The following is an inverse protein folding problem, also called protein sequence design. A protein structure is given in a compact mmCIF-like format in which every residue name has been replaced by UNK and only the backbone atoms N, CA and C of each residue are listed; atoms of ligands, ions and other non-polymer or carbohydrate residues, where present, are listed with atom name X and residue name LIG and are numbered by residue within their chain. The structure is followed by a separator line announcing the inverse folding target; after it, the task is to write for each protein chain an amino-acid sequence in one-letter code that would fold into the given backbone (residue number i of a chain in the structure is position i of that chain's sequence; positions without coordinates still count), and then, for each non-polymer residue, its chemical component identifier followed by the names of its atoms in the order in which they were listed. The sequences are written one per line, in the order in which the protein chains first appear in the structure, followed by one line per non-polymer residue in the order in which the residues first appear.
data_IF_391540551229
#
_entry.id   IF_391540551229
#
_cell.length_a   1.000
_cell.length_b   1.000
_cell.length_c   1.000
_cell.angle_alpha   90.00
_cell.angle_beta   90.00
_cell.angle_gamma   90.00
#
_symmetry.space_group_name_H-M   'P 1'
#
loop_
_entity.id
_entity.type
_entity.pdbx_description
1 polymer ?
#
# COMPACT_ATOMS: atom_id res chain seq x y z
N UNK A 1 -13.21 -35.91 23.88
CA UNK A 1 -12.63 -34.18 23.50
C UNK A 1 -12.66 -34.21 22.01
N UNK A 2 -12.97 -33.28 21.15
CA UNK A 2 -13.31 -33.58 19.86
C UNK A 2 -12.32 -33.33 18.73
N UNK A 3 -11.69 -34.33 18.12
CA UNK A 3 -10.74 -33.48 16.95
C UNK A 3 -11.10 -32.69 16.36
N UNK A 4 -10.83 -31.59 16.56
CA UNK A 4 -11.07 -30.01 15.62
C UNK A 4 -10.32 -30.81 14.53
N UNK A 5 -11.15 -31.21 13.32
CA UNK A 5 -10.53 -31.10 12.05
C UNK A 5 -9.64 -29.62 11.36
N UNK A 6 -8.79 -30.26 11.12
CA UNK A 6 -8.01 -28.96 10.89
C UNK A 6 -8.84 -27.75 10.03
N UNK A 7 -9.07 -26.56 10.51
CA UNK A 7 -9.78 -25.66 9.12
C UNK A 7 -9.47 -25.56 8.24
N UNK A 8 -10.27 -26.17 7.22
CA UNK A 8 -10.28 -26.28 6.05
C UNK A 8 -9.45 -25.11 5.56
N UNK A 9 -8.59 -24.68 5.40
CA UNK A 9 -7.32 -23.80 4.88
C UNK A 9 -8.30 -22.76 4.03
N UNK A 10 -9.01 -21.47 4.53
CA UNK A 10 -9.79 -20.91 4.07
C UNK A 10 -8.76 -19.94 2.76
N UNK A 11 -9.20 -20.31 1.63
CA UNK A 11 -8.57 -19.44 0.63
C UNK A 11 -9.55 -18.53 0.20
N UNK A 12 -8.91 -17.59 -0.61
CA UNK A 12 -9.85 -16.13 -0.65
C UNK A 12 -9.45 -15.66 -1.99
N UNK A 13 -10.41 -15.19 -3.04
CA UNK A 13 -10.49 -15.00 -4.52
C UNK A 13 -9.87 -13.93 -4.33
N UNK A 14 -9.69 -13.04 -5.48
CA UNK A 14 -9.53 -11.58 -5.77
C UNK A 14 -10.05 -10.68 -5.57
N UNK A 15 -11.46 -10.83 -5.65
CA UNK A 15 -12.54 -10.11 -5.11
C UNK A 15 -12.64 -10.14 -3.46
N UNK A 16 -12.86 -11.10 -2.84
CA UNK A 16 -12.68 -11.72 -1.79
C UNK A 16 -11.34 -10.45 -0.83
N UNK A 17 -10.31 -10.82 -1.39
CA UNK A 17 -8.94 -10.17 -1.08
C UNK A 17 -9.09 -8.34 -1.46
N UNK A 18 -9.49 -7.81 -2.22
CA UNK A 18 -9.89 -7.00 -2.54
C UNK A 18 -10.57 -5.76 -1.35
N UNK A 19 -11.70 -6.57 -0.52
CA UNK A 19 -12.31 -6.25 0.11
C UNK A 19 -11.73 -6.36 1.44
N UNK A 20 -11.14 -7.10 1.75
CA UNK A 20 -9.86 -7.07 3.06
C UNK A 20 -9.09 -6.23 2.81
N UNK A 21 -8.39 -6.17 1.39
CA UNK A 21 -6.98 -5.40 1.60
C UNK A 21 -7.52 -4.39 -0.22
N UNK A 22 -7.68 -3.13 0.82
CA UNK A 22 -8.05 -2.29 -0.73
C UNK A 22 -7.08 -1.95 -1.48
N UNK A 23 -6.04 -2.29 -1.86
CA UNK A 23 -4.73 -2.23 -2.67
C UNK A 23 -5.56 -2.50 -3.95
N UNK A 24 -4.99 -2.06 -5.11
CA UNK A 24 -4.93 -1.94 -6.27
C UNK A 24 -3.96 -2.76 -6.86
N UNK A 25 -4.22 -4.29 -7.72
CA UNK A 25 -3.89 -5.28 -8.29
C UNK A 25 -2.64 -5.16 -8.70
N UNK A 26 -2.25 -4.23 -9.31
CA UNK A 26 -0.09 -3.63 -9.38
C UNK A 26 0.20 -3.53 -7.92
N UNK A 27 -0.50 -2.66 -7.11
CA UNK A 27 0.65 -2.92 -6.15
C UNK A 27 0.70 -4.10 -5.11
N UNK A 28 -0.52 -4.92 -5.46
CA UNK A 28 -0.04 -6.16 -5.08
C UNK A 28 1.01 -7.33 -5.40
N UNK A 29 1.11 -6.94 -7.00
CA UNK A 29 2.24 -7.45 -7.62
C UNK A 29 3.68 -7.40 -7.40
N UNK A 30 3.40 -5.54 -7.17
CA UNK A 30 4.75 -5.00 -6.47
C UNK A 30 5.46 -5.25 -5.40
N UNK A 31 3.83 -5.66 -4.72
CA UNK A 31 4.18 -6.62 -3.01
C UNK A 31 4.80 -7.77 -2.98
N UNK A 32 4.38 -8.48 -4.30
CA UNK A 32 4.85 -10.11 -4.11
C UNK A 32 6.27 -9.77 -4.52
N UNK A 33 6.53 -9.44 -5.33
CA UNK A 33 8.02 -9.11 -6.52
C UNK A 33 9.14 -8.66 -5.13
N UNK A 34 8.54 -7.74 -4.19
CA UNK A 34 9.50 -7.54 -2.98
C UNK A 34 9.28 -8.32 -2.05
N UNK A 35 8.85 -9.30 -1.99
CA UNK A 35 8.68 -10.33 -1.17
C UNK A 35 7.73 -9.65 0.01
N UNK A 36 7.09 -9.01 0.01
CA UNK A 36 6.46 -8.20 1.19
C UNK A 36 4.66 -8.36 1.18
N UNK A 37 4.14 -9.79 -0.20
CA UNK A 37 3.40 -10.14 0.14
C UNK A 37 2.74 -11.62 0.29
N UNK A 38 1.83 -12.26 0.83
CA UNK A 38 2.00 -13.90 0.51
C UNK A 38 1.98 -14.80 -0.52
N UNK A 39 2.41 -15.87 -0.50
CA UNK A 39 2.74 -16.26 -1.96
C UNK A 39 1.25 -16.67 -2.57
N UNK A 40 1.06 -16.16 -3.79
CA UNK A 40 -0.53 -16.56 -4.68
C UNK A 40 -0.18 -18.11 -5.01
N UNK A 41 -0.98 -18.60 -5.29
CA UNK A 41 -0.93 -20.05 -5.75
C UNK A 41 -2.52 -20.35 -7.00
N UNK A 42 -2.23 -21.23 -7.61
CA UNK A 42 -2.95 -21.19 -8.80
C UNK A 42 -4.08 -22.57 -8.25
N UNK A 43 -4.97 -21.87 -8.11
CA UNK A 43 -6.33 -23.25 -8.02
C UNK A 43 -6.87 -23.79 -9.36
N UNK A 44 -6.61 -22.99 -10.90
CA UNK A 44 -6.86 -22.89 -11.87
C UNK A 44 -5.96 -22.17 -12.86
N UNK A 45 -5.43 -22.22 -14.14
CA UNK A 45 -4.87 -21.83 -14.99
C UNK A 45 -5.46 -20.21 -14.97
N UNK A 46 -6.32 -19.98 -14.63
CA UNK A 46 -6.84 -18.62 -14.62
C UNK A 46 -7.36 -18.33 -12.82
N UNK A 47 -7.54 -19.30 -12.15
CA UNK A 47 -8.17 -18.77 -10.82
C UNK A 47 -6.90 -18.65 -9.42
N UNK A 48 -6.32 -17.45 -9.43
CA UNK A 48 -5.41 -16.98 -8.18
C UNK A 48 -6.24 -17.05 -6.87
N UNK A 49 -5.41 -17.74 -6.31
CA UNK A 49 -6.23 -17.39 -4.74
C UNK A 49 -5.06 -17.50 -3.96
N UNK A 50 -5.34 -17.05 -2.58
CA UNK A 50 -4.43 -16.84 -1.52
C UNK A 50 -4.83 -17.80 -0.12
N UNK A 51 -4.12 -17.66 0.38
CA UNK A 51 -4.40 -18.19 1.56
C UNK A 51 -5.10 -17.01 2.90
N UNK A 52 -6.25 -17.64 3.69
CA UNK A 52 -6.57 -16.30 4.15
C UNK A 52 -5.58 -16.31 5.85
N UNK A 53 -4.98 -16.95 6.24
CA UNK A 53 -4.30 -17.11 7.48
C UNK A 53 -2.91 -16.21 7.42
N UNK A 54 -2.45 -16.44 5.71
CA UNK A 54 -1.52 -15.82 5.17
C UNK A 54 -1.39 -13.96 5.14
N UNK A 55 -2.87 -13.93 4.66
CA UNK A 55 -3.36 -12.71 4.68
C UNK A 55 -3.07 -11.71 6.00
N UNK A 56 -4.00 -12.36 6.93
CA UNK A 56 -4.14 -11.95 8.02
C UNK A 56 -2.92 -12.08 9.16
N UNK A 57 -2.14 -12.59 8.98
CA UNK A 57 -0.76 -12.36 9.40
C UNK A 57 0.21 -11.47 8.87
N UNK A 58 -0.19 -11.25 7.30
CA UNK A 58 0.56 -9.90 6.60
C UNK A 58 -0.11 -8.33 7.03
N UNK A 59 -1.51 -8.58 7.49
CA UNK A 59 -2.15 -7.46 7.95
C UNK A 59 -1.81 -7.11 9.39
N UNK A 60 -1.73 -7.80 10.07
CA UNK A 60 -1.06 -7.98 11.70
C UNK A 60 0.46 -7.00 11.43
N UNK A 61 1.27 -8.00 10.67
CA UNK A 61 2.63 -7.30 10.25
C UNK A 61 2.91 -6.18 10.23
N UNK A 62 1.94 -5.23 8.46
CA UNK A 62 1.60 -3.95 7.98
C UNK A 62 0.98 -2.64 9.61
N UNK A 63 0.01 -3.98 10.37
CA UNK A 63 -0.01 -3.05 11.18
C UNK A 63 1.07 -2.51 12.30
N UNK A 64 1.74 -3.70 12.52
CA UNK A 64 2.79 -3.39 13.47
C UNK A 64 4.00 -2.46 12.59
N UNK A 65 4.22 -2.35 11.44
CA UNK A 65 5.02 -1.92 10.53
C UNK A 65 3.97 -0.62 9.73
N UNK A 66 3.96 0.48 10.81
CA UNK A 66 3.35 1.65 9.78
C UNK A 66 4.28 2.17 9.04
N UNK A 67 4.06 1.66 7.77
CA UNK A 67 4.38 2.38 6.45
C UNK A 67 4.02 4.46 7.13
N UNK A 68 5.56 4.89 7.24
CA UNK A 68 5.32 6.35 7.19
C UNK A 68 4.61 7.16 6.10
N UNK A 69 3.50 7.60 6.21
CA UNK A 69 3.36 8.53 5.34
C UNK A 69 3.74 9.15 4.23
N UNK A 70 3.50 8.92 3.06
CA UNK A 70 4.16 9.48 2.27
C UNK A 70 4.40 11.41 2.28
N UNK A 71 6.01 11.41 2.22
CA UNK A 71 5.29 13.40 2.61
C UNK A 71 5.06 14.21 2.11
N UNK A 72 3.89 15.11 2.63
CA UNK A 72 2.99 15.76 1.16
C UNK A 72 3.87 16.18 0.53
N UNK A 73 3.63 16.21 -0.93
CA UNK A 73 4.01 16.75 -2.16
C UNK A 73 4.73 18.08 -2.22
N UNK A 74 6.47 18.24 -2.35
CA UNK A 74 6.33 19.56 -2.77
C UNK A 74 5.96 19.98 -3.68
N UNK A 75 4.95 21.31 -3.17
CA UNK A 75 4.43 22.55 -3.78
C UNK A 75 5.07 23.19 -4.83
N UNK A 76 6.01 22.99 -4.36
CA UNK A 76 7.31 23.97 -5.77
C UNK A 76 7.92 23.32 -6.68
N UNK A 77 7.69 21.91 -6.67
CA UNK A 77 7.60 21.29 -7.81
C UNK A 77 6.86 20.72 -8.38
N UNK A 78 5.77 21.44 -8.30
CA UNK A 78 4.42 21.26 -9.61
C UNK A 78 4.41 22.19 -10.15
N UNK A 79 4.33 21.43 -11.62
CA UNK A 79 4.61 21.81 -13.51
C UNK A 79 3.47 22.72 -13.78
N UNK A 80 1.86 22.36 -13.05
CA UNK A 80 0.83 22.49 -13.58
C UNK A 80 0.80 24.01 -12.90
N UNK A 81 0.93 24.42 -11.88
CA UNK A 81 0.34 25.52 -10.52
C UNK A 81 2.35 26.08 -9.94
N UNK A 82 2.82 26.31 -10.30
CA UNK A 82 4.16 26.77 -9.66
C UNK A 82 4.07 27.72 -8.20
N UNK A 83 4.54 27.99 -7.53
CA UNK A 83 4.30 28.93 -6.30
C UNK A 83 5.02 29.90 -6.81
N UNK A 84 4.52 31.26 -7.27
CA UNK A 84 5.01 32.22 -7.27
C UNK A 84 5.63 32.64 -5.90
N UNK A 85 7.42 32.33 -6.00
CA UNK A 85 8.38 33.20 -5.33
C UNK A 85 7.77 34.70 -4.88
N UNK A 86 7.25 34.48 -3.53
CA UNK A 86 7.08 35.71 -2.80
C UNK A 86 8.46 36.70 -3.23
N UNK A 87 8.37 37.57 -4.07
CA UNK A 87 9.22 38.91 -4.58
C UNK A 87 9.83 39.49 -3.10
N UNK A 88 11.01 39.12 -2.27
CA UNK A 88 11.28 39.73 -1.25
C UNK A 88 11.85 41.48 -1.94
N UNK A 89 10.27 42.23 -1.56
CA UNK A 89 10.51 43.34 -1.56
C UNK A 89 11.34 44.03 -0.44
N UNK A 90 12.47 44.34 -0.24
CA UNK A 90 12.98 44.82 0.89
C UNK A 90 14.41 45.39 0.46
N UNK A 91 14.77 45.79 -0.39
CA UNK A 91 16.05 47.12 0.14
C UNK A 91 15.64 48.31 -0.63
N UNK A 92 15.18 48.89 -0.31
CA UNK A 92 15.23 50.66 -0.88
C UNK A 92 16.47 51.37 0.18
N UNK A 93 17.19 51.31 -0.17
CA UNK A 93 17.99 52.58 0.61
C UNK A 93 17.57 54.03 0.80
N UNK A 94 17.34 54.16 1.94
CA UNK A 94 16.86 55.69 2.44
C UNK A 94 18.53 56.65 2.08
N UNK A 95 17.95 58.03 1.01
CA UNK A 95 18.70 58.62 1.27
C UNK A 95 18.86 59.80 2.58
N UNK A 96 19.89 60.24 2.96
CA UNK A 96 19.79 60.89 4.13
C UNK A 96 19.33 62.40 4.17
#
# INVERSE_FOLDING_TARGET
MAQAQPPLRRTIKKPELRQMVPLADSTIWEMEQRGQFPRRFLLTPRCVVWDLAEIEAWLALRRAQPIRRAPAPDVRKRITRPVRAADRSEARPSPG
#
